data_IF_746516546619
#
_entry.id   IF_746516546619
#
_cell.length_a   1.000
_cell.length_b   1.000
_cell.length_c   1.000
_cell.angle_alpha   90.00
_cell.angle_beta   90.00
_cell.angle_gamma   90.00
#
_symmetry.space_group_name_H-M   'P 1'
#
loop_
_entity.id
_entity.type
_entity.pdbx_description
1 polymer ?
#
# COMPACT_ATOMS: atom_id res chain seq x y z
N UNK A 1 4.50 9.22 27.64
CA UNK A 1 3.82 7.98 28.27
C UNK A 1 4.25 7.51 29.82
N UNK A 2 3.02 8.10 30.58
CA UNK A 2 3.15 7.64 32.40
C UNK A 2 4.04 6.29 32.21
N UNK A 3 4.60 6.12 33.30
CA UNK A 3 5.09 5.04 33.76
C UNK A 3 4.30 4.16 34.09
N UNK A 4 4.24 2.83 34.30
CA UNK A 4 3.46 1.40 34.36
C UNK A 4 3.39 1.55 36.22
N UNK A 5 2.25 1.93 36.80
CA UNK A 5 2.42 2.12 38.43
C UNK A 5 3.10 0.36 39.05
N UNK A 6 2.79 -0.60 37.72
CA UNK A 6 3.40 -1.91 38.46
C UNK A 6 4.43 -2.39 37.68
N UNK A 7 5.59 -3.00 37.92
CA UNK A 7 7.01 -3.57 37.76
C UNK A 7 5.84 -5.06 36.45
N UNK A 8 6.31 -5.04 35.35
CA UNK A 8 6.11 -5.77 34.59
C UNK A 8 6.78 -7.10 35.08
N UNK A 9 6.03 -8.33 35.01
CA UNK A 9 6.55 -9.78 35.20
C UNK A 9 7.87 -10.16 35.15
N UNK A 10 8.89 -10.48 35.22
CA UNK A 10 10.38 -10.99 34.83
C UNK A 10 10.47 -12.31 35.74
N UNK A 11 11.61 -13.02 35.18
CA UNK A 11 12.18 -13.94 36.07
C UNK A 11 13.38 -13.22 37.22
N UNK A 12 13.78 -14.23 37.81
CA UNK A 12 14.46 -13.75 39.29
C UNK A 12 15.63 -12.83 38.48
N UNK A 13 15.81 -11.98 39.53
CA UNK A 13 17.48 -11.07 39.19
C UNK A 13 18.11 -11.46 38.73
N UNK A 14 18.97 -12.79 39.34
CA UNK A 14 20.15 -13.87 39.46
C UNK A 14 20.20 -14.25 37.97
N UNK A 15 19.07 -14.65 37.28
CA UNK A 15 18.27 -15.06 36.02
C UNK A 15 18.30 -13.91 35.12
N UNK A 16 18.09 -13.06 35.56
CA UNK A 16 18.08 -11.92 34.76
C UNK A 16 19.92 -11.61 34.39
N UNK A 17 19.88 -11.61 35.15
CA UNK A 17 21.68 -11.16 34.88
C UNK A 17 22.34 -12.22 34.02
N UNK A 18 22.08 -13.76 34.39
CA UNK A 18 23.02 -15.08 33.32
C UNK A 18 22.22 -14.61 32.26
N UNK A 19 21.17 -14.25 31.68
CA UNK A 19 20.67 -14.27 30.59
C UNK A 19 20.99 -12.97 29.78
N UNK A 20 20.84 -12.17 30.23
CA UNK A 20 21.63 -10.78 30.02
C UNK A 20 23.20 -10.98 29.57
N UNK A 21 23.88 -11.82 30.72
CA UNK A 21 25.43 -12.22 29.73
C UNK A 21 25.75 -13.08 28.65
N UNK A 22 24.65 -14.07 28.51
CA UNK A 22 24.53 -15.12 27.87
C UNK A 22 23.80 -14.04 26.19
N UNK A 23 22.96 -13.31 26.42
CA UNK A 23 22.97 -12.40 25.39
C UNK A 23 24.00 -11.70 24.91
N UNK A 24 24.62 -11.27 25.86
CA UNK A 24 25.49 -10.00 24.97
C UNK A 24 24.59 -8.91 25.48
N UNK A 25 23.88 -8.62 25.90
CA UNK A 25 22.59 -7.31 25.90
C UNK A 25 21.77 -7.45 26.95
N UNK A 26 21.24 -6.44 27.33
CA UNK A 26 20.26 -6.10 28.03
C UNK A 26 18.92 -7.00 27.00
N UNK A 27 18.15 -7.66 28.27
CA UNK A 27 17.12 -8.76 27.31
C UNK A 27 15.88 -7.84 26.81
N UNK A 28 15.09 -7.75 25.63
CA UNK A 28 13.54 -6.96 25.54
C UNK A 28 12.82 -7.95 25.60
N UNK A 29 11.89 -8.08 26.60
CA UNK A 29 10.38 -8.55 26.81
C UNK A 29 9.57 -8.02 25.65
N UNK A 30 9.67 -9.45 25.10
CA UNK A 30 8.75 -9.71 23.55
C UNK A 30 7.30 -10.15 23.93
N UNK A 31 6.86 -10.15 25.59
CA UNK A 31 5.72 -10.33 25.84
C UNK A 31 4.75 -9.72 26.02
N UNK A 32 3.58 -9.61 25.95
CA UNK A 32 2.17 -8.38 25.60
C UNK A 32 2.17 -8.39 27.48
N UNK A 33 1.97 -7.07 27.63
CA UNK A 33 1.77 -6.48 29.31
C UNK A 33 0.94 -5.34 28.78
N UNK A 34 -0.51 -5.49 30.08
CA UNK A 34 -1.55 -5.05 30.22
C UNK A 34 -1.06 -3.17 30.17
N UNK A 35 0.14 -2.42 30.50
CA UNK A 35 0.31 -1.51 30.43
C UNK A 35 1.06 -0.84 28.89
N UNK A 36 1.26 -1.55 28.05
CA UNK A 36 1.93 -1.14 26.80
C UNK A 36 0.53 -1.77 25.93
N UNK A 37 -0.85 -2.39 26.40
CA UNK A 37 -1.63 -2.62 25.42
C UNK A 37 -2.67 -1.43 25.53
N UNK A 38 -3.74 -1.14 24.51
CA UNK A 38 -4.78 -0.71 24.34
C UNK A 38 -5.43 -1.66 25.16
N UNK A 39 -6.87 -0.56 25.88
CA UNK A 39 -7.60 -1.68 26.48
C UNK A 39 -8.64 -2.65 25.55
N UNK A 40 -9.20 -3.36 26.44
CA UNK A 40 -9.90 -4.40 25.52
C UNK A 40 -11.28 -3.70 25.15
N UNK A 41 -11.99 -2.90 26.06
CA UNK A 41 -13.25 -2.30 25.32
C UNK A 41 -12.54 -1.03 25.01
N UNK A 42 -13.18 -0.44 24.01
CA UNK A 42 -12.78 1.12 23.40
C UNK A 42 -14.16 1.77 23.45
N UNK A 43 -14.11 2.82 23.63
CA UNK A 43 -15.17 4.11 23.22
C UNK A 43 -15.82 3.95 22.22
N UNK A 44 -17.21 3.95 21.91
CA UNK A 44 -17.83 4.37 20.44
C UNK A 44 -16.94 5.23 19.59
N UNK A 45 -16.12 5.27 18.20
CA UNK A 45 -15.85 6.16 17.70
C UNK A 45 -16.92 6.82 16.79
N UNK A 46 -16.40 8.39 16.97
CA UNK A 46 -17.02 9.23 15.75
C UNK A 46 -16.04 9.22 14.10
N UNK A 47 -16.83 8.23 13.50
CA UNK A 47 -15.62 8.39 12.00
C UNK A 47 -15.93 8.98 10.99
N UNK A 48 -15.38 10.32 10.52
CA UNK A 48 -15.48 10.97 9.68
C UNK A 48 -16.45 10.49 8.38
N UNK A 49 -17.30 11.22 7.44
CA UNK A 49 -17.89 10.36 6.49
C UNK A 49 -16.91 10.24 5.22
N UNK A 50 -17.00 9.69 4.15
CA UNK A 50 -16.84 9.15 3.09
C UNK A 50 -16.87 10.85 1.89
N UNK A 51 -16.38 11.38 1.01
CA UNK A 51 -16.13 12.12 0.06
C UNK A 51 -17.80 12.27 -0.74
N UNK A 52 -18.45 11.02 -0.75
CA UNK A 52 -19.50 11.03 -1.56
C UNK A 52 -20.99 11.34 -0.22
N UNK A 53 -20.69 11.63 1.07
CA UNK A 53 -21.78 12.04 1.71
C UNK A 53 -22.42 13.68 1.56
N UNK A 54 -22.76 13.75 0.47
CA UNK A 54 -22.81 15.09 -0.12
C UNK A 54 -24.46 15.29 0.09
N UNK A 55 -25.40 16.20 0.41
CA UNK A 55 -26.46 16.21 0.43
C UNK A 55 -27.27 16.50 -1.30
N UNK A 56 -26.34 17.30 -1.96
CA UNK A 56 -26.80 17.63 -3.33
C UNK A 56 -25.51 17.43 -4.41
N UNK A 57 -26.02 17.27 -5.41
CA UNK A 57 -25.03 17.31 -6.59
C UNK A 57 -24.06 15.87 -6.54
N UNK A 58 -24.69 14.66 -6.21
CA UNK A 58 -24.08 13.50 -5.71
C UNK A 58 -25.08 12.35 -6.56
N UNK A 59 -25.15 12.17 -7.68
CA UNK A 59 -25.98 11.34 -8.65
C UNK A 59 -25.04 10.46 -8.75
N UNK A 60 -25.37 9.11 -8.41
CA UNK A 60 -24.61 7.68 -8.25
C UNK A 60 -24.07 7.63 -9.92
N UNK A 61 -25.20 8.11 -11.21
CA UNK A 61 -24.29 8.08 -12.52
C UNK A 61 -23.09 8.57 -12.79
N UNK A 62 -22.49 10.13 -12.23
CA UNK A 62 -21.41 10.86 -12.48
C UNK A 62 -20.33 9.85 -11.64
N UNK A 63 -20.62 8.60 -10.69
CA UNK A 63 -18.95 7.76 -10.04
C UNK A 63 -19.54 6.38 -10.11
N UNK A 64 -20.21 5.79 -11.16
CA UNK A 64 -20.63 4.86 -11.18
C UNK A 64 -19.42 3.74 -12.19
N UNK A 65 -18.16 3.76 -11.64
CA UNK A 65 -16.95 3.23 -12.19
C UNK A 65 -17.25 1.75 -13.13
N UNK A 66 -18.28 1.14 -12.03
CA UNK A 66 -18.60 -0.22 -12.88
C UNK A 66 -19.18 0.01 -14.15
N UNK A 67 -19.90 0.91 -14.51
CA UNK A 67 -20.54 1.54 -15.81
C UNK A 67 -19.83 1.90 -16.23
N UNK A 68 -18.67 2.58 -16.41
CA UNK A 68 -17.61 3.41 -16.85
C UNK A 68 -16.54 1.70 -17.88
N UNK A 69 -16.94 0.87 -17.08
CA UNK A 69 -16.06 0.05 -17.90
C UNK A 69 -16.38 -0.50 -19.13
N UNK A 70 -15.80 -0.31 -20.39
CA UNK A 70 -15.62 -0.72 -21.71
C UNK A 70 -15.32 -2.22 -21.84
N UNK A 71 -16.13 -2.71 -22.92
CA UNK A 71 -15.35 -3.94 -23.59
C UNK A 71 -13.74 -4.06 -23.84
N UNK A 72 -12.70 -4.97 -23.84
CA UNK A 72 -11.78 -4.40 -24.34
C UNK A 72 -11.53 -4.34 -25.94
N UNK A 73 -10.71 -3.37 -26.52
CA UNK A 73 -10.52 -2.88 -27.31
C UNK A 73 -9.61 -4.25 -28.73
N UNK A 74 -10.72 -4.93 -29.51
CA UNK A 74 -9.57 -5.70 -30.79
C UNK A 74 -9.08 -4.96 -31.58
N UNK A 75 -7.32 -4.76 -31.39
CA UNK A 75 -6.26 -4.08 -32.29
C UNK A 75 -6.59 -4.63 -33.69
N UNK A 76 -6.88 -6.30 -33.92
CA UNK A 76 -6.64 -6.61 -35.18
C UNK A 76 -8.22 -6.05 -35.72
N UNK A 77 -9.22 -5.82 -35.65
CA UNK A 77 -10.14 -5.20 -36.04
C UNK A 77 -10.77 -3.41 -36.59
N UNK A 78 -10.41 -3.31 -35.43
CA UNK A 78 -9.63 -1.56 -35.09
C UNK A 78 -8.64 -1.57 -36.19
N UNK A 79 -8.19 -1.79 -37.33
CA UNK A 79 -7.44 -1.24 -38.03
C UNK A 79 -6.51 0.01 -37.23
N UNK A 80 -5.22 -0.58 -36.90
CA UNK A 80 -4.13 0.34 -36.51
C UNK A 80 -4.37 1.79 -37.46
N UNK A 81 -4.99 2.65 -37.48
CA UNK A 81 -5.05 3.98 -38.70
C UNK A 81 -3.99 4.81 -38.10
N UNK A 82 -2.77 4.20 -38.16
CA UNK A 82 -1.38 4.76 -37.86
C UNK A 82 -0.92 4.72 -39.25
N UNK A 83 -1.41 5.77 -40.34
CA UNK A 83 -1.06 6.75 -40.79
C UNK A 83 0.05 6.49 -42.27
N UNK A 84 -0.32 4.66 -42.78
CA UNK A 84 -0.02 4.26 -44.13
C UNK A 84 -1.43 5.08 -45.34
N UNK A 85 -0.52 5.80 -45.94
CA UNK A 85 -1.96 5.95 -47.35
C UNK A 85 -1.86 4.76 -48.23
N UNK A 86 -3.03 3.99 -48.11
CA UNK A 86 -3.34 3.07 -49.07
C UNK A 86 -2.10 3.07 -50.23
N UNK A 87 -0.75 2.08 -50.39
CA UNK A 87 -0.13 2.22 -51.28
C UNK A 87 1.58 2.43 -51.64
N UNK A 88 1.47 2.81 -50.47
CA UNK A 88 2.90 3.21 -50.40
C UNK A 88 4.20 2.43 -49.29
N UNK A 89 5.24 1.97 -49.62
CA UNK A 89 5.56 1.09 -48.71
C UNK A 89 6.87 1.98 -47.85
N UNK A 90 6.31 1.92 -46.18
CA UNK A 90 6.97 2.27 -45.47
C UNK A 90 8.61 2.04 -44.96
N UNK A 91 9.36 2.82 -45.23
CA UNK A 91 10.84 2.52 -44.71
C UNK A 91 10.60 2.11 -43.18
N UNK A 92 11.22 1.07 -42.66
CA UNK A 92 10.75 0.30 -41.33
C UNK A 92 11.23 1.57 -40.32
N UNK A 93 10.43 1.90 -39.22
CA UNK A 93 11.08 2.84 -37.77
C UNK A 93 12.17 2.29 -37.75
N UNK A 94 12.94 3.29 -37.29
CA UNK A 94 14.33 2.79 -36.63
C UNK A 94 14.44 2.54 -35.51
N UNK A 95 13.22 2.57 -34.34
CA UNK A 95 13.17 2.09 -33.40
C UNK A 95 11.82 1.05 -32.99
N UNK A 96 11.87 0.13 -32.90
CA UNK A 96 10.82 -0.96 -32.59
C UNK A 96 9.86 -0.19 -31.00
N UNK A 97 8.49 0.18 -31.04
CA UNK A 97 7.61 0.56 -30.03
C UNK A 97 7.56 -0.72 -28.92
N UNK A 98 8.32 0.38 -27.64
CA UNK A 98 8.28 -0.70 -26.31
C UNK A 98 7.07 -0.35 -25.61
N UNK A 99 6.81 -1.47 -24.76
CA UNK A 99 5.33 -1.38 -23.84
C UNK A 99 5.48 -0.34 -23.02
N UNK A 100 6.91 0.48 -22.81
CA UNK A 100 6.64 1.63 -21.24
C UNK A 100 8.37 1.67 -21.53
N UNK A 101 8.46 2.77 -20.71
CA UNK A 101 10.12 3.47 -20.22
C UNK A 101 10.79 2.39 -19.81
N UNK A 102 12.05 1.62 -19.21
CA UNK A 102 12.57 0.78 -18.67
C UNK A 102 13.00 1.98 -17.02
N UNK A 103 12.87 1.59 -16.39
CA UNK A 103 12.97 2.10 -14.93
C UNK A 103 14.37 1.99 -14.07
N UNK A 104 15.38 2.67 -13.69
CA UNK A 104 16.09 2.16 -13.55
C UNK A 104 16.49 2.78 -12.09
N UNK A 105 15.87 2.04 -11.09
CA UNK A 105 16.54 2.50 -9.50
C UNK A 105 17.47 3.28 -9.11
N UNK A 106 18.45 2.86 -9.53
CA UNK A 106 19.72 3.01 -9.00
C UNK A 106 20.76 4.14 -9.54
N UNK A 107 20.31 4.90 -10.93
CA UNK A 107 20.79 4.85 -12.05
C UNK A 107 21.68 6.59 -11.55
N UNK A 108 21.37 6.61 -10.26
CA UNK A 108 21.99 8.00 -10.12
C UNK A 108 23.47 7.61 -8.73
N UNK A 109 24.05 7.08 -8.70
CA UNK A 109 25.63 6.08 -8.17
C UNK A 109 26.39 5.64 -8.90
#
# INVERSE_FOLDING_TARGET
MSKAKVAVRDISPLMQAFRNFLLGRKHTKALRFEPFLSARTQPPPEIPDGPTHKHAHNYYYTHDARREVKPPLDLTQQLLTDGAEKGTPRQAAVSVPTPGKVHHWDQHY
#
